data_IF_524359620686
#
_entry.id   IF_524359620686
#
_cell.length_a   1.000
_cell.length_b   1.000
_cell.length_c   1.000
_cell.angle_alpha   90.00
_cell.angle_beta   90.00
_cell.angle_gamma   90.00
#
_symmetry.space_group_name_H-M   'P 1'
#
loop_
_entity.id
_entity.type
_entity.pdbx_description
1 polymer ?
#
# COMPACT_ATOMS: atom_id res chain seq x y z
N UNK A 1 30.20 19.64 -18.58
CA UNK A 1 29.02 19.33 -18.35
C UNK A 1 29.25 17.89 -17.74
N UNK A 2 28.31 17.86 -16.75
CA UNK A 2 27.93 16.53 -15.96
C UNK A 2 27.12 15.79 -17.09
N UNK A 3 27.32 14.72 -17.26
CA UNK A 3 26.53 13.99 -18.17
C UNK A 3 25.43 13.37 -16.55
N UNK A 4 24.42 13.26 -16.59
CA UNK A 4 23.65 13.24 -15.18
C UNK A 4 24.51 11.06 -15.00
N UNK A 5 24.38 10.99 -13.80
CA UNK A 5 24.91 9.81 -13.46
C UNK A 5 23.79 9.21 -13.89
N UNK A 6 23.38 7.95 -15.13
CA UNK A 6 21.94 6.90 -14.92
C UNK A 6 21.98 6.49 -13.08
N UNK A 7 21.58 7.02 -12.61
CA UNK A 7 21.33 6.28 -11.66
C UNK A 7 20.44 5.12 -11.98
N UNK A 8 20.97 3.95 -11.98
CA UNK A 8 20.40 2.63 -11.67
C UNK A 8 19.75 2.93 -10.68
N UNK A 9 18.56 2.73 -10.90
CA UNK A 9 17.53 2.34 -9.88
C UNK A 9 17.16 1.28 -9.44
N UNK A 10 17.65 0.05 -8.76
CA UNK A 10 17.36 -1.12 -8.46
C UNK A 10 16.77 -1.06 -7.76
N UNK A 11 15.75 -2.56 -7.55
CA UNK A 11 15.30 -2.88 -6.11
C UNK A 11 15.34 -1.68 -5.54
N UNK A 12 14.01 -1.65 -4.23
CA UNK A 12 14.28 -0.72 -3.15
C UNK A 12 13.34 -1.24 -1.94
N UNK A 13 13.91 -1.77 -0.86
CA UNK A 13 13.17 -2.19 0.06
C UNK A 13 13.19 -1.24 0.93
N UNK A 14 12.29 -1.13 1.70
CA UNK A 14 11.58 0.14 3.20
C UNK A 14 10.54 -0.99 4.00
N UNK A 15 11.10 -0.66 5.09
CA UNK A 15 10.19 -0.98 6.07
C UNK A 15 10.11 -0.20 7.71
N UNK A 16 9.23 0.45 7.64
CA UNK A 16 8.65 1.31 8.31
C UNK A 16 7.76 1.38 9.85
N UNK A 17 7.86 1.24 11.16
CA UNK A 17 6.67 0.91 11.88
C UNK A 17 6.05 2.30 12.69
N UNK A 18 5.18 2.46 12.44
CA UNK A 18 4.30 3.62 12.90
C UNK A 18 3.23 3.15 14.25
N UNK A 19 3.29 4.57 15.07
CA UNK A 19 2.37 4.11 16.19
C UNK A 19 0.80 3.91 15.51
N UNK A 20 0.13 3.20 16.27
CA UNK A 20 -1.37 2.66 15.77
C UNK A 20 -2.55 4.12 15.45
N UNK A 21 -3.19 4.36 15.03
CA UNK A 21 -4.09 5.41 15.46
C UNK A 21 -4.15 6.25 13.72
N UNK A 22 -5.81 6.59 13.82
CA UNK A 22 -5.81 7.23 12.07
C UNK A 22 -5.00 8.66 12.11
N UNK A 23 -4.32 9.09 13.31
CA UNK A 23 -3.51 10.41 12.87
C UNK A 23 -2.21 10.41 12.54
N UNK A 24 -1.56 8.60 12.52
CA UNK A 24 -0.31 8.64 11.89
C UNK A 24 -0.77 7.78 10.29
N UNK A 25 -1.72 7.68 10.11
CA UNK A 25 -1.85 7.49 8.33
C UNK A 25 -1.26 8.50 7.40
N UNK A 26 -1.37 9.96 7.90
CA UNK A 26 -0.89 10.86 7.05
C UNK A 26 0.73 10.55 6.47
N UNK A 27 1.21 10.24 8.11
CA UNK A 27 2.71 10.33 7.86
C UNK A 27 3.00 8.86 7.23
N UNK A 28 2.46 7.49 7.00
CA UNK A 28 2.68 6.70 5.93
C UNK A 28 2.81 7.75 4.23
N UNK A 29 1.59 8.50 4.62
CA UNK A 29 1.25 8.97 2.24
C UNK A 29 2.60 9.94 2.25
N UNK A 30 2.90 10.38 3.49
CA UNK A 30 4.20 11.25 3.64
C UNK A 30 5.36 10.61 2.83
N UNK A 31 5.66 9.39 3.55
CA UNK A 31 6.65 8.93 3.41
C UNK A 31 6.73 8.06 2.32
N UNK A 32 5.32 7.50 1.76
CA UNK A 32 5.13 6.88 0.23
C UNK A 32 5.66 7.59 -0.81
N UNK A 33 5.29 9.39 -0.56
CA UNK A 33 5.66 10.04 -1.54
C UNK A 33 7.15 10.08 -2.12
N UNK A 34 7.59 9.94 -0.85
CA UNK A 34 9.38 10.46 -0.84
C UNK A 34 9.82 9.08 -1.82
N UNK A 35 9.23 8.03 -1.23
CA UNK A 35 9.81 6.59 -1.39
C UNK A 35 9.63 6.51 -2.96
N UNK A 36 8.67 6.62 -3.34
CA UNK A 36 7.68 6.54 -5.13
C UNK A 36 8.16 7.54 -5.85
N UNK A 37 8.96 8.24 -5.27
CA UNK A 37 9.14 9.38 -6.41
C UNK A 37 9.58 8.71 -7.59
N UNK A 38 9.01 9.15 -8.76
CA UNK A 38 9.11 8.81 -10.14
C UNK A 38 8.34 7.88 -10.42
N UNK A 39 7.71 7.13 -9.60
CA UNK A 39 7.00 5.71 -10.05
C UNK A 39 5.64 6.45 -10.41
N UNK A 40 5.63 5.81 -11.78
CA UNK A 40 3.94 5.97 -12.71
C UNK A 40 2.71 5.81 -11.97
N UNK A 41 2.76 5.02 -10.87
CA UNK A 41 1.84 4.11 -10.33
C UNK A 41 1.95 4.40 -9.07
N UNK A 42 2.75 5.78 -8.72
CA UNK A 42 2.60 6.02 -6.89
C UNK A 42 1.26 5.94 -6.54
N UNK A 43 0.55 7.34 -7.29
CA UNK A 43 -0.75 7.77 -6.64
C UNK A 43 -1.50 6.14 -6.62
N UNK A 44 -1.50 5.87 -7.46
CA UNK A 44 -2.37 4.12 -6.88
C UNK A 44 -1.96 3.47 -5.34
N UNK A 45 -0.46 3.13 -5.37
CA UNK A 45 -0.25 2.70 -4.27
C UNK A 45 -0.58 3.10 -2.91
N UNK A 46 0.22 4.47 -2.98
CA UNK A 46 -0.42 5.38 -1.87
C UNK A 46 -1.81 5.06 -1.42
N UNK A 47 -2.85 5.34 -2.55
CA UNK A 47 -4.21 5.04 -2.12
C UNK A 47 -4.48 3.88 -1.68
N UNK A 48 -3.78 2.72 -2.19
CA UNK A 48 -3.72 1.22 -1.32
C UNK A 48 -3.40 1.20 -0.27
N UNK A 49 -2.01 1.74 0.21
CA UNK A 49 -1.54 1.87 1.45
C UNK A 49 -2.05 2.32 2.20
N UNK A 50 -2.99 3.64 1.99
CA UNK A 50 -3.13 4.39 2.79
C UNK A 50 -4.65 3.76 3.67
N UNK A 51 -5.59 3.01 2.49
CA UNK A 51 -6.63 2.13 3.25
C UNK A 51 -6.16 1.34 3.98
N UNK A 52 -5.02 0.56 3.26
CA UNK A 52 -4.41 -0.57 4.36
C UNK A 52 -3.85 -0.02 5.72
N UNK A 53 -3.28 1.04 5.84
CA UNK A 53 -2.94 1.46 7.27
C UNK A 53 -4.19 1.80 7.83
N UNK A 54 -5.09 2.66 7.32
CA UNK A 54 -5.94 2.57 8.04
C UNK A 54 -6.73 1.71 8.74
N UNK A 55 -7.22 0.51 7.91
CA UNK A 55 -7.43 -0.96 8.74
C UNK A 55 -6.58 -1.23 9.78
N UNK A 56 -5.22 -1.11 9.69
CA UNK A 56 -4.36 -1.49 11.27
C UNK A 56 -4.82 -0.65 11.93
N UNK A 57 -4.48 0.80 11.56
CA UNK A 57 -4.85 1.89 12.49
C UNK A 57 -6.51 1.76 13.55
N UNK A 58 -7.06 1.46 12.87
CA UNK A 58 -8.44 1.44 13.34
C UNK A 58 -8.99 0.42 14.03
N UNK A 59 -8.80 -0.80 13.06
CA UNK A 59 -9.92 -2.07 12.96
C UNK A 59 -9.11 -3.40 13.43
N UNK A 60 -7.48 -3.00 13.81
CA UNK A 60 -6.69 -4.00 14.77
C UNK A 60 -6.71 -3.75 15.95
N UNK A 61 -5.52 -4.61 16.45
CA UNK A 61 -5.09 -4.30 18.28
C UNK A 61 -3.92 -3.51 17.55
N UNK A 62 -3.23 -3.28 16.41
CA UNK A 62 -2.72 -2.24 16.74
C UNK A 62 -3.08 -0.26 17.07
N UNK A 63 -4.32 -0.24 16.71
CA UNK A 63 -4.98 0.89 17.81
C UNK A 63 -5.10 1.15 19.51
N UNK A 64 -4.48 0.30 19.86
CA UNK A 64 -4.45 0.11 21.50
C UNK A 64 -3.21 0.83 21.91
N UNK A 65 -3.29 1.11 22.76
CA UNK A 65 -1.83 2.16 23.91
C UNK A 65 -0.90 0.81 23.18
N UNK A 66 0.03 1.71 23.45
CA UNK A 66 1.41 1.06 22.43
C UNK A 66 1.02 0.03 21.44
N UNK A 67 0.25 0.14 20.65
CA UNK A 67 0.21 -1.01 19.48
C UNK A 67 0.87 0.13 18.21
N UNK A 68 1.08 -1.17 17.11
CA UNK A 68 1.77 -0.35 16.19
C UNK A 68 1.79 -1.21 15.08
N UNK A 69 1.91 -0.51 13.74
CA UNK A 69 1.58 -1.24 12.23
C UNK A 69 3.14 -1.24 11.37
N UNK A 70 3.23 -1.91 10.81
CA UNK A 70 4.33 -1.87 9.74
C UNK A 70 4.08 -1.52 8.73
N UNK A 71 4.93 -1.16 7.47
CA UNK A 71 4.41 -1.09 6.30
C UNK A 71 5.88 -1.21 5.89
N UNK A 72 5.77 -2.20 4.66
CA UNK A 72 6.98 -3.10 4.02
C UNK A 72 6.46 -2.54 2.45
N UNK A 73 7.61 -2.03 2.00
CA UNK A 73 7.13 -1.68 0.54
C UNK A 73 8.71 -2.54 -0.44
N UNK A 74 8.61 -2.45 -2.00
CA UNK A 74 9.27 -3.43 -2.14
C UNK A 74 9.21 -2.81 -3.57
N UNK A 75 9.91 -1.72 -4.03
CA UNK A 75 10.21 -1.44 -5.55
C UNK A 75 11.03 -1.80 -6.49
N UNK A 76 10.40 -2.27 -7.65
CA UNK A 76 10.98 -3.20 -8.71
C UNK A 76 10.88 -2.26 -10.15
N UNK A 77 11.70 -1.12 -10.17
CA UNK A 77 11.01 -0.13 -11.23
C UNK A 77 11.30 -0.73 -12.25
N UNK A 78 10.25 -0.15 -13.27
CA UNK A 78 9.87 -1.00 -14.73
C UNK A 78 8.92 -2.02 -14.49
N UNK A 79 9.10 -2.78 -13.07
CA UNK A 79 8.26 -4.26 -13.16
C UNK A 79 6.61 -4.00 -12.38
N UNK A 80 6.98 -3.53 -10.76
CA UNK A 80 6.00 -3.04 -9.63
C UNK A 80 6.67 -2.42 -8.96
N UNK A 81 5.54 -2.47 -8.06
CA UNK A 81 5.55 -2.33 -6.49
C UNK A 81 4.55 -3.83 -5.37
N UNK A 82 5.02 -4.02 -4.74
CA UNK A 82 4.20 -4.23 -3.57
C UNK A 82 4.81 -3.53 -2.03
N UNK A 83 3.39 -3.80 -1.48
CA UNK A 83 2.87 -3.13 -0.51
C UNK A 83 2.60 -4.21 0.75
N UNK A 84 3.24 -4.05 1.72
CA UNK A 84 1.99 -5.14 2.78
C UNK A 84 2.22 -4.29 4.10
N UNK A 85 1.00 -3.87 4.66
CA UNK A 85 1.11 -3.79 6.07
C UNK A 85 0.34 -4.61 6.96
N UNK A 86 1.69 -4.99 7.93
CA UNK A 86 1.56 -6.00 9.00
C UNK A 86 1.21 -5.07 10.22
N UNK A 87 -0.34 -5.52 11.47
CA UNK A 87 -0.90 -5.01 12.27
C UNK A 87 -0.75 -5.96 13.16
N UNK A 88 -0.82 -5.73 14.58
CA UNK A 88 -1.14 -6.89 15.56
C UNK A 88 -2.21 -8.14 15.66
N UNK A 89 -3.22 -7.84 14.85
CA UNK A 89 -4.04 -8.93 14.79
C UNK A 89 -4.91 -8.59 15.53
N UNK A 90 -5.39 -9.38 15.89
CA UNK A 90 -7.01 -9.31 16.63
C UNK A 90 -8.07 -9.46 15.77
N UNK A 91 -9.62 -9.35 16.09
CA UNK A 91 -10.18 -9.61 15.60
C UNK A 91 -10.55 -8.67 14.85
N UNK A 92 -10.41 -8.41 13.28
CA UNK A 92 -11.08 -7.21 12.33
C UNK A 92 -12.77 -7.58 13.16
N UNK A 93 -12.85 -6.30 13.36
CA UNK A 93 -14.37 -6.70 14.51
C UNK A 93 -15.17 -5.92 12.83
N UNK A 94 -15.35 -7.15 12.14
CA UNK A 94 -15.52 -7.46 11.07
C UNK A 94 -17.05 -8.58 11.23
N UNK A 95 -17.47 -8.44 12.63
CA UNK A 95 -18.24 -9.49 12.95
C UNK A 95 -19.36 -8.27 12.29
N UNK A 96 -19.57 -7.31 12.29
CA UNK A 96 -20.81 -6.71 11.92
C UNK A 96 -20.23 -6.42 10.54
N UNK A 97 -20.98 -6.89 9.40
CA UNK A 97 -20.84 -6.31 8.00
C UNK A 97 -21.15 -4.66 7.62
N UNK A 98 -19.65 -4.31 7.82
CA UNK A 98 -19.37 -2.82 8.19
C UNK A 98 -19.24 -2.52 6.62
N UNK A 99 -20.21 -1.79 5.96
CA UNK A 99 -19.60 -1.20 4.22
C UNK A 99 -18.95 -0.47 4.22
N UNK A 100 -18.15 0.31 5.27
CA UNK A 100 -16.61 0.87 5.46
C UNK A 100 -15.31 -0.29 5.34
N UNK A 101 -16.08 -1.00 5.86
CA UNK A 101 -14.53 -1.99 6.20
C UNK A 101 -14.44 -2.49 5.04
N UNK A 102 -15.73 -2.69 3.90
CA UNK A 102 -15.44 -3.71 2.79
C UNK A 102 -14.42 -2.20 1.65
N UNK A 103 -14.96 -1.19 1.82
CA UNK A 103 -14.18 -0.30 1.03
C UNK A 103 -12.77 -0.43 0.74
N UNK A 104 -11.88 -0.39 1.64
CA UNK A 104 -11.10 -0.27 2.08
C UNK A 104 -10.15 -1.22 0.77
N UNK A 105 -10.76 -2.81 1.18
CA UNK A 105 -9.98 -4.29 0.40
C UNK A 105 -11.12 -3.89 -0.91
N UNK A 106 -12.01 -3.16 -1.21
CA UNK A 106 -12.40 -2.91 -2.77
C UNK A 106 -11.66 -1.96 -3.30
N UNK A 107 -11.05 -1.46 -2.30
CA UNK A 107 -10.24 -0.57 -3.59
C UNK A 107 -8.77 -1.10 -3.87
N UNK A 108 -8.35 -1.44 -2.80
CA UNK A 108 -7.15 -2.59 -3.05
C UNK A 108 -7.33 -3.44 -4.32
N UNK A 109 -8.74 -4.39 -4.21
CA UNK A 109 -8.83 -5.10 -5.30
C UNK A 109 -9.13 -4.60 -6.64
N UNK A 110 -9.53 -3.30 -6.82
CA UNK A 110 -9.69 -2.54 -7.84
C UNK A 110 -8.25 -2.05 -8.25
N UNK A 111 -7.10 -1.84 -7.60
CA UNK A 111 -6.00 -1.22 -7.80
C UNK A 111 -4.60 -2.07 -7.84
N UNK A 112 -4.62 -3.37 -7.22
CA UNK A 112 -3.88 -4.18 -7.24
C UNK A 112 -4.35 -5.27 -8.80
N UNK A 113 -2.94 -5.56 -8.85
CA UNK A 113 -2.66 -6.83 -9.78
C UNK A 113 -2.75 -7.89 -8.97
N UNK A 114 -2.39 -8.23 -7.77
CA UNK A 114 -2.26 -9.07 -6.99
C UNK A 114 -2.49 -8.55 -5.53
N UNK A 115 -3.04 -9.74 -4.50
CA UNK A 115 -3.50 -8.83 -3.57
C UNK A 115 -3.54 -10.23 -2.24
N UNK A 116 -3.71 -10.39 -0.70
CA UNK A 116 -3.61 -11.08 -0.07
C UNK A 116 -3.90 -10.97 1.40
N UNK A 117 -4.02 -11.74 2.18
CA UNK A 117 -4.00 -11.49 3.78
C UNK A 117 -3.21 -12.71 4.15
N UNK A 118 -2.11 -12.68 5.14
CA UNK A 118 -1.39 -13.46 5.82
C UNK A 118 -1.47 -13.53 6.99
N UNK A 119 -1.50 -14.67 7.86
CA UNK A 119 -1.07 -14.44 8.99
C UNK A 119 0.28 -14.79 9.30
N UNK A 120 0.60 -13.61 10.33
CA UNK A 120 2.10 -13.52 10.77
C UNK A 120 2.15 -13.94 12.18
N UNK A 121 3.42 -14.24 12.98
CA UNK A 121 3.67 -14.43 14.21
C UNK A 121 3.23 -12.78 14.89
N UNK A 122 2.98 -11.76 14.10
CA UNK A 122 2.94 -10.63 15.20
C UNK A 122 1.07 -10.36 15.13
N UNK A 123 0.53 -10.69 13.90
CA UNK A 123 -0.79 -10.74 13.62
C UNK A 123 -1.16 -10.97 12.49
N UNK A 124 -1.21 -9.79 11.71
CA UNK A 124 -1.72 -10.22 10.65
C UNK A 124 -0.85 -9.39 9.28
N UNK A 125 -0.95 -9.80 8.12
CA UNK A 125 -0.43 -8.91 6.92
C UNK A 125 -1.57 -8.65 6.39
N UNK A 126 -1.73 -7.62 5.46
CA UNK A 126 -2.43 -7.84 4.08
C UNK A 126 -1.23 -7.09 2.89
N UNK A 127 -1.41 -7.48 1.92
CA UNK A 127 -0.11 -7.51 1.10
C UNK A 127 -1.06 -6.83 -0.41
N UNK A 128 -0.24 -6.00 -1.18
CA UNK A 128 -0.74 -5.52 -2.77
C UNK A 128 0.47 -5.55 -3.49
N UNK A 129 0.20 -6.03 -4.73
CA UNK A 129 1.41 -5.91 -5.91
C UNK A 129 0.35 -5.08 -7.20
N UNK A 130 1.34 -3.96 -7.60
CA UNK A 130 1.04 -3.14 -8.65
C UNK A 130 1.76 -3.08 -9.34
N UNK A 131 1.04 -3.18 -10.71
CA UNK A 131 2.44 -3.34 -11.67
C UNK A 131 2.63 -1.79 -12.23
N UNK A 132 3.78 -1.40 -12.71
CA UNK A 132 4.09 0.03 -13.69
C UNK A 132 3.60 -0.28 -14.90
N UNK A 133 2.76 0.67 -14.86
CA UNK A 133 1.99 0.89 -16.30
C UNK A 133 2.74 2.67 -16.58
N UNK A 134 2.36 2.88 -17.90
CA UNK A 134 2.72 4.38 -18.06
C UNK A 134 2.01 5.07 -17.75
N UNK A 135 2.62 6.43 -17.01
CA UNK A 135 1.59 7.45 -16.23
C UNK A 135 0.61 7.81 -17.59
N UNK A 136 -0.70 8.48 -16.69
CA UNK A 136 -1.78 8.62 -17.85
C UNK A 136 -2.66 7.24 -18.84
N UNK A 137 -2.03 6.13 -18.38
CA UNK A 137 -3.04 5.69 -18.77
C UNK A 137 -4.01 4.94 -18.25
N UNK A 138 -3.96 5.21 -17.13
CA UNK A 138 -5.20 4.84 -16.42
C UNK A 138 -6.47 4.42 -16.73
N UNK A 139 -6.53 3.49 -16.63
CA UNK A 139 -7.80 2.71 -16.79
C UNK A 139 -8.48 3.22 -17.69
N UNK A 140 -8.58 4.38 -18.15
CA UNK A 140 -9.37 4.70 -19.21
C UNK A 140 -8.72 3.98 -20.61
N UNK A 141 -7.99 3.67 -20.66
CA UNK A 141 -7.88 2.79 -21.62
C UNK A 141 -8.22 2.08 -22.74
N UNK A 142 -9.45 2.24 -22.85
CA UNK A 142 -9.87 2.02 -23.21
C UNK A 142 -10.40 1.33 -24.19
N UNK A 143 -9.92 1.04 -24.66
CA UNK A 143 -9.85 0.50 -25.12
C UNK A 143 -10.44 0.26 -26.75
N UNK A 144 -10.70 0.24 -26.43
CA UNK A 144 -10.55 -0.27 -27.31
C UNK A 144 -10.44 -0.35 -27.73
N UNK A 145 -10.77 -0.19 -28.20
CA UNK A 145 -11.32 0.28 -28.70
C UNK A 145 -11.01 -0.27 -30.22
N UNK A 146 -11.10 -0.35 -29.80
CA UNK A 146 -10.62 -1.27 -31.05
C UNK A 146 -11.36 -1.14 -32.00
N UNK A 147 -11.19 -1.07 -32.02
CA UNK A 147 -12.11 -0.93 -32.91
C UNK A 147 -11.98 -1.22 -33.58
#
# INVERSE_FOLDING_TARGET
>A
MSTPALTIVGPRASASTYPGGPEHVHQVRADMRRLLRGCPVADDVILCVSELATNAAVHSDSRRFGGTFTVRTESCPGADVRIEVEDGGGPWVSSAPDPAHGRGLDIVRALADEWGITTTPAGRAVWARITWRASGATGLAQPDEAA
#
